data_IF_688386664305
#
_entry.id   IF_688386664305
#
_cell.length_a   1.000
_cell.length_b   1.000
_cell.length_c   1.000
_cell.angle_alpha   90.00
_cell.angle_beta   90.00
_cell.angle_gamma   90.00
#
_symmetry.space_group_name_H-M   'P 1'
#
loop_
_entity.id
_entity.type
_entity.pdbx_description
1 polymer ?
#
# COMPACT_ATOMS: atom_id res chain seq x y z
N UNK A 1 13.97 -5.02 13.47
CA UNK A 1 13.28 -4.16 12.90
C UNK A 1 13.52 -4.80 11.31
N UNK A 2 12.18 -5.37 10.76
CA UNK A 2 12.12 -5.72 9.00
C UNK A 2 11.75 -4.89 8.16
N UNK A 3 12.24 -4.48 7.36
CA UNK A 3 11.59 -3.20 6.28
C UNK A 3 10.55 -4.95 5.10
N UNK A 4 9.20 -4.56 4.84
CA UNK A 4 8.45 -5.74 4.20
C UNK A 4 7.53 -4.74 3.09
N UNK A 5 8.32 -5.09 1.86
CA UNK A 5 7.94 -4.53 0.66
C UNK A 5 6.41 -5.18 -0.02
N UNK A 6 5.20 -4.04 0.01
CA UNK A 6 4.15 -4.18 -0.25
C UNK A 6 4.06 -4.17 -1.76
N UNK A 7 3.82 -4.99 -2.35
CA UNK A 7 3.02 -5.43 -4.22
C UNK A 7 1.95 -5.23 -4.38
N UNK A 8 1.49 -4.85 -4.93
CA UNK A 8 0.37 -4.72 -5.83
C UNK A 8 -0.01 -5.89 -6.39
N UNK A 9 -1.19 -6.16 -6.35
CA UNK A 9 -2.17 -7.71 -6.72
C UNK A 9 -2.37 -7.76 -8.13
N UNK A 10 -2.28 -6.39 -8.65
CA UNK A 10 -3.19 -5.80 -9.78
C UNK A 10 -2.88 -5.04 -10.41
N UNK A 11 -3.24 -5.01 -12.16
CA UNK A 11 -3.05 -3.55 -12.43
C UNK A 11 -3.96 -3.17 -12.54
N UNK A 12 -3.38 -1.59 -12.07
CA UNK A 12 -5.03 -0.47 -12.21
C UNK A 12 -4.05 0.90 -12.17
N UNK A 13 -4.88 1.15 -11.11
CA UNK A 13 -4.44 3.19 -10.91
C UNK A 13 -4.59 3.39 -8.98
N UNK A 14 -3.64 4.28 -8.50
CA UNK A 14 -3.81 4.65 -7.41
C UNK A 14 -4.98 5.36 -7.22
N UNK A 15 -6.50 5.27 -6.58
CA UNK A 15 -7.41 5.97 -6.63
C UNK A 15 -6.95 7.11 -5.25
N UNK A 16 -7.25 6.51 -3.99
CA UNK A 16 -7.41 7.18 -3.20
C UNK A 16 -5.88 6.65 -1.88
N UNK A 17 -4.91 7.80 -1.68
CA UNK A 17 -3.52 6.84 -0.43
C UNK A 17 -4.75 7.21 0.93
N UNK A 18 -4.69 6.61 1.86
CA UNK A 18 -5.65 6.53 3.14
C UNK A 18 -4.67 6.76 3.67
N UNK A 19 -3.47 6.15 3.86
CA UNK A 19 -2.14 6.51 5.02
C UNK A 19 -1.21 7.26 4.63
N UNK A 20 -0.46 8.15 5.35
CA UNK A 20 0.97 8.50 5.47
C UNK A 20 2.48 7.78 6.05
N UNK A 21 3.27 8.46 5.31
CA UNK A 21 4.61 8.03 5.71
C UNK A 21 4.42 8.14 7.17
N UNK A 22 5.09 7.75 8.09
CA UNK A 22 5.07 7.55 9.63
C UNK A 22 3.74 7.39 10.50
N UNK A 23 2.78 6.50 9.75
CA UNK A 23 1.49 5.85 10.18
C UNK A 23 1.86 4.90 10.78
N UNK A 24 1.44 4.45 11.78
CA UNK A 24 1.27 2.98 12.24
C UNK A 24 0.17 2.22 11.91
N UNK A 25 0.28 1.37 11.37
CA UNK A 25 -0.99 0.23 11.00
C UNK A 25 -0.56 -1.21 11.51
N UNK A 26 -1.66 -1.73 11.26
CA UNK A 26 -1.73 -3.09 11.98
C UNK A 26 -2.13 -4.01 10.64
N UNK A 27 -2.00 -5.19 10.90
CA UNK A 27 -2.27 -6.40 9.74
C UNK A 27 -3.40 -6.01 9.36
N UNK A 28 -3.82 -5.99 8.03
CA UNK A 28 -5.35 -5.92 7.70
C UNK A 28 -5.74 -4.28 7.24
N UNK A 29 -4.85 -3.67 8.01
CA UNK A 29 -5.14 -2.18 7.70
C UNK A 29 -5.02 -1.65 6.45
N UNK A 30 -6.25 -0.50 5.73
CA UNK A 30 -5.59 -0.51 4.62
C UNK A 30 -5.01 0.93 4.06
N UNK A 31 -3.58 0.55 3.60
CA UNK A 31 -2.84 1.40 3.09
C UNK A 31 -3.04 2.31 2.23
N UNK A 32 -3.67 1.35 0.85
CA UNK A 32 -4.40 3.01 -0.35
C UNK A 32 -5.36 2.42 -0.81
N UNK A 33 -6.20 2.76 -1.49
CA UNK A 33 -7.04 1.93 -2.77
C UNK A 33 -6.68 2.02 -3.69
N UNK A 34 -6.95 1.13 -4.44
CA UNK A 34 -6.66 0.91 -6.42
C UNK A 34 -8.05 1.02 -6.96
N UNK A 35 -7.74 1.18 -8.44
CA UNK A 35 -9.18 1.15 -9.10
C UNK A 35 -8.69 0.44 -10.27
N UNK A 36 -9.63 -0.82 -10.77
CA UNK A 36 -9.44 -1.62 -11.74
C UNK A 36 -10.52 -2.06 -12.00
N UNK A 37 -10.77 -1.76 -13.17
CA UNK A 37 -12.37 -2.17 -13.55
C UNK A 37 -13.03 -1.78 -13.35
N UNK A 38 -13.45 -0.90 -12.78
CA UNK A 38 -14.45 0.28 -12.21
C UNK A 38 -14.47 -0.28 -10.89
N UNK A 39 -13.69 -1.23 -10.36
CA UNK A 39 -14.03 -1.73 -9.01
C UNK A 39 -12.91 -0.74 -7.71
N UNK A 40 -13.10 -0.91 -6.90
CA UNK A 40 -12.07 0.01 -5.76
C UNK A 40 -11.56 -1.57 -4.77
N UNK A 41 -10.24 -1.44 -5.12
CA UNK A 41 -9.54 -2.57 -4.14
C UNK A 41 -8.83 -2.05 -2.95
N UNK A 42 -8.65 -2.10 -1.86
CA UNK A 42 -8.11 -2.07 -0.82
C UNK A 42 -6.79 -2.73 -0.82
N UNK A 43 -5.52 -2.09 -0.69
CA UNK A 43 -4.40 -2.74 -0.57
C UNK A 43 -4.05 -2.82 0.62
N UNK A 44 -4.13 -3.71 1.22
CA UNK A 44 -4.32 -3.89 2.62
C UNK A 44 -2.33 -3.89 3.58
N UNK A 45 -1.73 -3.90 4.67
CA UNK A 45 -0.20 -3.77 4.96
C UNK A 45 -0.56 -5.48 5.63
N UNK A 46 0.13 -5.87 5.40
CA UNK A 46 0.24 -7.05 5.72
C UNK A 46 0.96 -7.68 6.94
N UNK A 47 1.66 -7.03 7.83
CA UNK A 47 1.65 -6.78 9.34
C UNK A 47 1.47 -5.16 9.91
N UNK A 48 2.01 -5.80 11.05
CA UNK A 48 1.68 -4.62 12.07
C UNK A 48 3.23 -3.71 11.81
N UNK A 49 3.06 -2.20 12.03
CA UNK A 49 4.07 -1.81 11.75
C UNK A 49 4.12 -0.84 11.48
N UNK A 50 5.12 0.59 10.55
CA UNK A 50 4.80 1.95 10.75
C UNK A 50 5.03 2.21 8.95
N UNK A 51 4.32 2.91 8.35
CA UNK A 51 4.85 3.09 6.83
C UNK A 51 5.65 3.78 7.35
N UNK A 52 6.80 3.40 6.20
CA UNK A 52 7.85 4.32 5.94
C UNK A 52 8.10 4.72 5.03
N UNK A 53 7.61 4.46 3.51
CA UNK A 53 7.33 5.00 2.25
C UNK A 53 6.43 4.60 1.55
N UNK A 54 5.51 5.65 0.61
CA UNK A 54 4.69 4.96 -0.14
C UNK A 54 5.25 5.49 -1.57
N UNK A 55 5.33 5.06 -2.10
CA UNK A 55 5.95 4.72 -3.98
C UNK A 55 5.40 5.43 -5.22
N UNK A 56 4.39 5.61 -4.64
CA UNK A 56 2.94 5.89 -5.46
C UNK A 56 2.61 7.62 -5.07
N UNK A 57 1.54 7.97 -6.09
CA UNK A 57 0.82 9.29 -5.71
C UNK A 57 -0.36 8.84 -6.52
N UNK A 58 -1.61 9.57 -5.42
CA UNK A 58 -3.11 9.20 -6.06
C UNK A 58 -3.07 9.55 -7.90
N UNK A 59 -3.85 8.78 -8.12
CA UNK A 59 -3.82 9.25 -9.85
C UNK A 59 -2.61 7.90 -10.52
N UNK A 60 -1.81 7.81 -10.03
CA UNK A 60 -0.46 6.50 -10.88
C UNK A 60 -0.74 5.48 -10.83
N UNK A 61 -0.23 5.19 -12.66
CA UNK A 61 -0.71 3.58 -12.51
C UNK A 61 0.35 3.02 -11.72
N UNK A 62 -0.39 1.64 -12.05
CA UNK A 62 0.27 0.48 -11.07
C UNK A 62 0.18 -0.85 -11.60
N UNK A 63 1.19 -1.18 -11.80
CA UNK A 63 1.52 -2.94 -12.37
C UNK A 63 1.40 -3.96 -11.41
N UNK A 64 0.62 -5.27 -11.96
CA UNK A 64 1.31 -6.22 -10.78
C UNK A 64 2.46 -6.08 -10.65
N UNK A 65 2.66 -7.00 -9.25
CA UNK A 65 3.89 -7.37 -8.61
C UNK A 65 4.87 -5.77 -8.23
N UNK A 66 4.22 -4.97 -8.63
CA UNK A 66 4.98 -3.32 -8.46
C UNK A 66 4.99 -2.77 -7.23
N UNK A 67 5.78 -3.08 -6.12
CA UNK A 67 6.43 -2.72 -5.05
C UNK A 67 5.68 -1.41 -4.88
N UNK A 68 4.30 -0.92 -3.74
CA UNK A 68 3.87 0.57 -3.88
C UNK A 68 4.01 1.26 -2.89
N UNK A 69 4.74 0.11 -1.64
CA UNK A 69 4.48 1.06 -0.73
C UNK A 69 5.78 0.05 0.33
N UNK A 70 6.41 0.40 1.58
CA UNK A 70 7.26 0.11 2.33
C UNK A 70 6.76 0.44 3.77
N UNK A 71 6.57 -0.84 5.04
CA UNK A 71 6.16 -1.13 5.77
C UNK A 71 7.35 -1.85 6.67
N UNK A 72 7.91 -0.62 7.98
CA UNK A 72 8.77 -1.16 8.86
C UNK A 72 7.53 -2.14 10.07
N UNK A 73 8.19 -3.33 9.93
CA UNK A 73 7.81 -3.97 10.92
C UNK A 73 7.86 -3.42 12.60
N UNK A 74 7.24 -3.71 13.66
CA UNK A 74 7.25 -3.64 14.90
C UNK A 74 8.15 -4.39 15.82
N UNK A 75 8.19 -5.42 15.02
CA UNK A 75 8.95 -6.74 15.61
C UNK A 75 10.37 -6.91 16.50
#
# INVERSE_FOLDING_TARGET
MARIEVESEITGRVWKIVTETGTKVSEGDTLLILESMKMEIPLESPCNGTVRELLLNEGDSVNEDQVVAIVDTTT
#
